data_IF_623830081077
#
_entry.id   IF_623830081077
#
_cell.length_a   1.000
_cell.length_b   1.000
_cell.length_c   1.000
_cell.angle_alpha   90.00
_cell.angle_beta   90.00
_cell.angle_gamma   90.00
#
_symmetry.space_group_name_H-M   'P 1'
#
loop_
_entity.id
_entity.type
_entity.pdbx_description
1 polymer ?
#
# COMPACT_ATOMS: atom_id res chain seq x y z
N UNK A 1 5.31 10.81 8.40
CA UNK A 1 4.41 11.39 7.26
C UNK A 1 4.47 10.62 6.79
N UNK A 2 3.06 10.18 5.59
CA UNK A 2 2.94 8.50 4.89
C UNK A 2 3.42 8.79 3.77
N UNK A 3 4.29 7.66 2.63
CA UNK A 3 4.83 8.26 1.72
C UNK A 3 4.20 8.02 -0.07
N UNK A 4 3.25 9.00 -0.20
CA UNK A 4 2.47 8.42 -2.06
C UNK A 4 2.98 10.07 -2.63
N UNK A 5 3.72 9.62 -3.48
CA UNK A 5 4.27 11.05 -4.24
C UNK A 5 3.70 10.46 -6.01
N UNK A 6 4.03 11.39 -6.90
CA UNK A 6 3.60 11.30 -8.30
C UNK A 6 2.33 10.27 -8.92
N UNK A 7 1.22 11.07 -7.88
CA UNK A 7 0.18 10.43 -8.00
C UNK A 7 -0.59 11.07 -9.26
N UNK A 8 -1.46 10.20 -9.89
CA UNK A 8 -1.89 10.04 -10.90
C UNK A 8 -2.98 9.17 -11.03
N UNK A 9 -4.13 9.98 -11.15
CA UNK A 9 -5.36 9.06 -11.25
C UNK A 9 -6.05 8.55 -13.19
N UNK A 10 -6.72 7.52 -13.24
CA UNK A 10 -7.12 7.13 -14.17
C UNK A 10 -8.73 6.44 -14.36
N UNK A 11 -9.64 6.61 -15.17
CA UNK A 11 -10.56 5.77 -15.55
C UNK A 11 -10.48 4.45 -15.76
N UNK A 12 -10.76 3.29 -14.85
CA UNK A 12 -11.01 2.09 -15.68
C UNK A 12 -12.62 1.86 -16.36
N UNK A 13 -12.94 0.53 -16.15
CA UNK A 13 -13.65 0.50 -17.42
C UNK A 13 -15.14 0.63 -16.70
N UNK A 14 -15.42 0.61 -15.44
CA UNK A 14 -16.36 -0.02 -14.58
C UNK A 14 -16.95 1.98 -14.23
N UNK A 15 -15.84 2.59 -14.50
CA UNK A 15 -16.55 4.29 -14.37
C UNK A 15 -15.27 4.74 -13.24
N UNK A 16 -14.80 4.12 -12.18
CA UNK A 16 -14.66 4.71 -10.97
C UNK A 16 -12.81 5.11 -11.16
N UNK A 17 -12.87 6.24 -10.26
CA UNK A 17 -11.22 7.16 -10.74
C UNK A 17 -10.76 6.26 -9.45
N UNK A 18 -9.74 5.86 -10.14
CA UNK A 18 -7.89 4.91 -9.29
C UNK A 18 -7.49 5.79 -9.31
N UNK A 19 -6.86 5.96 -7.99
CA UNK A 19 -5.44 6.57 -7.60
C UNK A 19 -4.17 5.79 -7.72
N UNK A 20 -3.43 6.41 -8.44
CA UNK A 20 -1.67 5.60 -8.92
C UNK A 20 -1.24 6.24 -7.74
N UNK A 21 -0.15 5.61 -7.32
CA UNK A 21 1.32 6.85 -6.97
C UNK A 21 2.31 5.77 -6.21
N UNK A 22 3.69 6.46 -6.16
CA UNK A 22 4.87 6.24 -6.45
C UNK A 22 5.13 6.05 -4.47
N UNK A 23 5.77 4.83 -4.18
CA UNK A 23 6.21 5.02 -2.39
C UNK A 23 7.92 4.72 -2.75
N UNK A 24 8.71 5.70 -3.04
CA UNK A 24 10.24 5.71 -2.79
C UNK A 24 10.39 4.86 -1.80
N UNK A 25 11.76 4.38 -2.15
CA UNK A 25 12.56 4.06 -1.28
C UNK A 25 13.39 4.33 -0.13
N UNK A 26 12.81 3.76 1.05
CA UNK A 26 13.27 4.02 1.96
C UNK A 26 15.20 3.31 2.80
N UNK A 27 15.41 2.56 2.59
CA UNK A 27 16.72 2.02 2.64
C UNK A 27 17.53 2.52 1.89
N UNK A 28 19.38 2.70 2.61
CA UNK A 28 20.30 3.38 2.12
C UNK A 28 20.43 2.96 0.66
N UNK A 29 21.16 3.50 -0.06
CA UNK A 29 21.37 3.11 -1.84
C UNK A 29 22.16 1.57 -1.76
N UNK A 30 22.84 1.55 -0.99
CA UNK A 30 23.94 -0.03 -1.10
C UNK A 30 22.79 -0.95 -0.96
N UNK A 31 21.86 -0.85 -0.12
CA UNK A 31 20.80 -2.20 0.54
C UNK A 31 20.14 -1.95 -0.91
N UNK A 32 19.30 -1.18 -1.04
CA UNK A 32 18.43 -1.47 -2.17
C UNK A 32 18.93 -1.71 -3.70
N UNK A 33 20.25 -1.27 -3.92
CA UNK A 33 20.86 -1.48 -4.89
C UNK A 33 21.46 -2.94 -4.85
N UNK A 34 21.93 -3.73 -3.60
CA UNK A 34 22.04 -5.28 -3.45
C UNK A 34 21.03 -6.19 -3.41
N UNK A 35 19.78 -5.21 -3.56
CA UNK A 35 18.69 -6.10 -3.38
C UNK A 35 18.20 -6.17 -5.20
N UNK A 36 18.64 -5.10 -6.28
CA UNK A 36 18.42 -4.98 -7.23
C UNK A 36 16.71 -4.35 -7.42
N UNK A 37 16.02 -3.42 -6.43
CA UNK A 37 15.15 -2.99 -6.92
C UNK A 37 14.79 -1.75 -5.62
N UNK A 38 14.20 -0.69 -5.66
CA UNK A 38 14.25 0.51 -5.36
C UNK A 38 12.61 0.87 -5.13
N UNK A 39 11.75 1.14 -4.30
CA UNK A 39 10.52 1.97 -4.45
C UNK A 39 9.68 0.50 -5.10
N UNK A 40 8.15 1.43 -4.92
CA UNK A 40 7.41 0.52 -5.46
C UNK A 40 6.08 1.25 -5.54
N UNK A 41 5.17 0.84 -6.20
CA UNK A 41 3.41 1.11 -6.53
C UNK A 41 2.84 1.03 -5.34
N UNK A 42 2.19 2.22 -4.65
CA UNK A 42 1.06 1.69 -3.59
C UNK A 42 -0.17 0.97 -4.38
N UNK A 43 -0.63 0.45 -3.39
CA UNK A 43 -1.87 -0.79 -3.91
C UNK A 43 -2.99 0.60 -4.38
N UNK A 44 -3.67 0.37 -5.59
CA UNK A 44 -4.69 1.13 -6.28
C UNK A 44 -5.56 1.59 -5.33
N UNK A 45 -6.31 2.63 -5.35
CA UNK A 45 -7.31 3.53 -4.26
C UNK A 45 -8.92 3.78 -5.40
N UNK A 46 -9.72 3.50 -5.26
CA UNK A 46 -10.65 3.85 -5.88
C UNK A 46 -11.26 5.61 -5.20
N UNK A 47 -10.93 6.66 -5.34
CA UNK A 47 -11.25 8.28 -5.25
C UNK A 47 -12.59 8.43 -5.39
N UNK A 48 -13.22 8.59 -4.22
CA UNK A 48 -15.07 9.44 -4.20
C UNK A 48 -14.95 10.52 -4.00
N UNK A 49 -16.05 11.15 -3.61
CA UNK A 49 -16.49 12.22 -3.10
C UNK A 49 -17.41 12.06 -1.50
N UNK A 50 -16.97 12.57 -0.34
CA UNK A 50 -17.52 12.03 0.54
C UNK A 50 -18.95 13.66 0.74
N UNK A 51 -20.06 13.42 1.66
CA UNK A 51 -21.29 14.46 1.79
C UNK A 51 -20.86 15.65 1.96
N UNK A 52 -19.55 15.30 2.45
CA UNK A 52 -18.76 17.26 3.06
C UNK A 52 -18.39 17.94 1.60
N UNK A 53 -18.00 17.37 0.64
CA UNK A 53 -17.37 17.54 -0.72
C UNK A 53 -15.50 16.97 -0.51
N UNK A 54 -15.49 16.16 0.84
CA UNK A 54 -13.98 15.92 0.73
C UNK A 54 -13.65 14.99 -0.32
N UNK A 55 -12.25 14.63 -0.43
CA UNK A 55 -12.26 13.27 -1.02
C UNK A 55 -12.02 11.99 -0.21
N UNK A 56 -12.28 10.98 -0.46
CA UNK A 56 -12.38 9.27 0.20
C UNK A 56 -11.50 8.57 -0.92
N UNK A 57 -10.75 8.01 -0.15
CA UNK A 57 -10.03 7.32 -0.95
C UNK A 57 -9.73 5.57 0.01
N UNK A 58 -10.53 4.59 -0.53
CA UNK A 58 -10.48 3.20 -0.65
C UNK A 58 -9.55 2.29 -1.43
N UNK A 59 -8.87 1.63 -0.81
CA UNK A 59 -8.40 0.51 -1.71
C UNK A 59 -9.42 -0.27 -2.56
N UNK A 60 -8.93 -0.52 -4.13
CA UNK A 60 -9.87 -1.33 -4.86
C UNK A 60 -10.08 -2.57 -4.04
N UNK A 61 -10.96 -2.96 -4.26
CA UNK A 61 -12.27 -4.24 -3.95
C UNK A 61 -11.46 -6.00 -4.44
N UNK A 62 -10.99 -5.55 -5.11
CA UNK A 62 -9.96 -7.08 -5.88
C UNK A 62 -8.76 -7.09 -5.15
N UNK A 63 -8.51 -6.19 -4.00
CA UNK A 63 -7.12 -6.94 -3.27
C UNK A 63 -7.91 -7.52 -2.01
N UNK A 64 -9.07 -7.15 -1.78
CA UNK A 64 -9.97 -8.36 -0.92
C UNK A 64 -9.14 -9.96 -0.92
N UNK A 65 -9.25 -10.05 -2.33
CA UNK A 65 -8.89 -11.49 -3.05
C UNK A 65 -7.53 -12.23 -2.41
N UNK A 66 -6.93 -11.52 -1.94
CA UNK A 66 -5.22 -11.62 -1.84
C UNK A 66 -5.37 -12.20 0.24
N UNK A 67 -6.64 -11.63 0.83
CA UNK A 67 -6.90 -11.74 2.07
C UNK A 67 -6.88 -13.47 2.26
N UNK A 68 -5.95 -14.13 3.36
CA UNK A 68 -5.83 -15.62 3.53
C UNK A 68 -7.33 -15.57 4.33
N UNK A 69 -7.87 -17.07 4.56
CA UNK A 69 -8.92 -17.05 4.93
C UNK A 69 -9.04 -17.24 6.40
N UNK A 70 -8.12 -17.39 7.03
CA UNK A 70 -8.14 -17.10 8.57
C UNK A 70 -6.53 -16.00 8.81
N UNK A 71 -7.18 -15.51 9.62
CA UNK A 71 -5.98 -14.66 10.33
C UNK A 71 -5.28 -15.64 11.68
N UNK A 72 -4.27 -16.30 11.05
CA UNK A 72 -3.39 -17.06 12.31
C UNK A 72 -2.48 -15.73 13.16
N UNK A 73 -2.84 -15.52 14.40
CA UNK A 73 -2.38 -14.61 15.06
C UNK A 73 -0.89 -15.28 16.03
N UNK A 74 0.15 -14.53 15.13
CA UNK A 74 1.19 -14.80 15.39
C UNK A 74 1.70 -15.32 17.03
N UNK A 75 2.15 -16.53 17.51
CA UNK A 75 2.47 -16.38 18.79
C UNK A 75 3.53 -15.93 19.53
N UNK A 76 2.81 -15.41 20.92
CA UNK A 76 4.12 -14.44 21.74
C UNK A 76 5.56 -14.87 21.38
N UNK A 77 6.36 -14.88 20.72
CA UNK A 77 7.50 -15.10 20.92
C UNK A 77 8.07 -14.74 22.38
N UNK A 78 8.20 -15.75 23.53
CA UNK A 78 8.91 -15.29 24.35
C UNK A 78 10.62 -15.29 24.19
N UNK A 79 11.18 -13.70 24.26
CA UNK A 79 12.64 -13.37 24.04
C UNK A 79 13.22 -14.01 25.19
N UNK A 80 13.84 -15.39 25.28
CA UNK A 80 14.83 -15.74 26.54
C UNK A 80 16.01 -14.70 26.22
N UNK A 81 16.36 -14.25 27.26
CA UNK A 81 17.89 -13.47 27.50
C UNK A 81 18.64 -14.19 27.37
N UNK A 82 19.91 -14.63 26.44
CA UNK A 82 20.72 -14.54 26.43
C UNK A 82 21.81 -14.14 27.17
N UNK A 83 22.43 -14.51 28.40
CA UNK A 83 23.14 -14.19 28.97
C UNK A 83 24.54 -14.17 28.31
#
# INVERSE_FOLDING_TARGET
MGSLQAQKTQLDAQGQRILWGWIPETRPEAEFSAAGCAGCMALPRVLSLGSSGDVLMQTVPEVHALRAKSFIRPGRQNRKSVR
#
